data_IF_976674185205
#
_entry.id   IF_976674185205
#
_cell.length_a   1.000
_cell.length_b   1.000
_cell.length_c   1.000
_cell.angle_alpha   90.00
_cell.angle_beta   90.00
_cell.angle_gamma   90.00
#
_symmetry.space_group_name_H-M   'P 1'
#
loop_
_entity.id
_entity.type
_entity.pdbx_description
1 polymer ?
#
# COMPACT_ATOMS: atom_id res chain seq x y z
N UNK A 1 -11.70 8.01 9.93
CA UNK A 1 -10.78 6.51 9.70
C UNK A 1 -9.73 7.56 11.12
N UNK A 2 -8.47 7.21 11.34
CA UNK A 2 -7.64 7.59 12.59
C UNK A 2 -6.62 6.60 11.56
N UNK A 3 -5.47 7.03 10.89
CA UNK A 3 -4.62 6.26 9.92
C UNK A 3 -3.71 6.04 11.63
N UNK A 4 -3.50 5.01 11.37
CA UNK A 4 -1.91 4.28 12.28
C UNK A 4 -2.56 3.62 13.57
N UNK A 5 -4.29 3.81 13.94
CA UNK A 5 -4.99 3.87 15.04
C UNK A 5 -4.58 2.05 15.83
N UNK A 6 -3.96 1.32 14.78
CA UNK A 6 -3.44 -0.63 15.32
C UNK A 6 -2.74 -0.80 14.38
N UNK A 7 -1.34 -0.50 14.64
CA UNK A 7 -0.78 -0.71 13.30
C UNK A 7 -0.02 -1.95 13.60
N UNK A 8 0.00 -2.73 12.23
CA UNK A 8 -0.16 -4.65 12.73
C UNK A 8 1.34 -3.84 11.44
N UNK A 9 2.50 -5.30 11.53
CA UNK A 9 3.93 -5.60 10.65
C UNK A 9 3.26 -5.46 9.58
N UNK A 10 4.20 -5.42 8.48
CA UNK A 10 4.24 -5.96 7.11
C UNK A 10 5.70 -6.04 7.28
N UNK A 11 5.88 -7.16 5.74
CA UNK A 11 7.18 -7.25 5.38
C UNK A 11 6.92 -8.05 3.80
N UNK A 12 7.99 -7.32 2.93
CA UNK A 12 7.80 -7.25 1.21
C UNK A 12 9.11 -7.21 0.77
N UNK A 13 9.38 -7.23 -0.24
CA UNK A 13 10.41 -7.16 -1.34
C UNK A 13 9.55 -6.76 -2.42
N UNK A 14 10.72 -5.71 -3.25
CA UNK A 14 9.97 -4.90 -4.61
C UNK A 14 11.61 -4.44 -5.32
N UNK A 15 10.89 -4.89 -6.49
CA UNK A 15 11.74 -4.90 -7.36
C UNK A 15 11.85 -3.37 -8.39
N UNK A 16 12.53 -2.35 -8.59
CA UNK A 16 12.63 -0.92 -9.24
C UNK A 16 13.57 -0.73 -10.10
N UNK A 17 12.89 -0.47 -11.52
CA UNK A 17 13.29 -0.10 -12.89
C UNK A 17 13.11 1.40 -12.99
N UNK A 18 14.03 1.83 -12.93
CA UNK A 18 14.30 3.61 -13.32
C UNK A 18 14.35 3.47 -14.80
N UNK A 19 13.08 4.01 -15.96
CA UNK A 19 13.17 4.81 -16.87
C UNK A 19 13.82 5.67 -17.48
N UNK A 20 13.73 6.49 -16.71
CA UNK A 20 14.32 7.74 -16.57
C UNK A 20 14.40 8.42 -15.43
N UNK A 21 14.92 9.32 -15.19
CA UNK A 21 15.75 10.38 -13.32
C UNK A 21 14.25 10.36 -12.80
N UNK A 22 13.12 10.83 -13.51
CA UNK A 22 12.18 11.24 -13.10
C UNK A 22 11.19 9.80 -12.50
N UNK A 23 11.11 9.20 -14.37
CA UNK A 23 9.94 8.16 -13.81
C UNK A 23 10.50 6.42 -13.28
N UNK A 24 9.89 5.71 -12.88
CA UNK A 24 10.23 4.71 -12.47
C UNK A 24 8.80 3.60 -12.33
N UNK A 25 9.30 2.42 -12.22
CA UNK A 25 8.14 1.19 -12.39
C UNK A 25 8.26 0.50 -11.51
N UNK A 26 8.10 0.24 -10.60
CA UNK A 26 8.28 -0.60 -9.27
C UNK A 26 6.99 -1.91 -9.22
N UNK A 27 7.54 -3.20 -9.36
CA UNK A 27 6.85 -3.98 -8.76
C UNK A 27 6.99 -5.15 -7.35
N UNK A 28 6.18 -4.85 -6.35
CA UNK A 28 6.16 -4.95 -5.52
C UNK A 28 5.60 -6.03 -4.89
N UNK A 29 5.87 -7.08 -3.86
CA UNK A 29 5.47 -8.39 -2.77
C UNK A 29 5.77 -7.85 -1.81
N UNK A 30 4.10 -7.63 -1.15
CA UNK A 30 4.36 -7.42 0.55
C UNK A 30 3.32 -8.58 1.45
N UNK A 31 3.93 -8.76 2.35
CA UNK A 31 2.86 -9.95 3.31
C UNK A 31 2.38 -8.67 4.31
N UNK A 32 1.05 -8.83 4.79
CA UNK A 32 0.59 -7.42 5.99
C UNK A 32 -0.41 -8.63 6.68
N UNK A 33 -0.58 -7.81 7.74
CA UNK A 33 -1.72 -7.92 8.71
C UNK A 33 -2.28 -6.75 8.59
N UNK A 34 -3.91 -6.99 8.95
CA UNK A 34 -4.29 -5.69 9.51
C UNK A 34 -5.24 -6.03 10.08
N UNK A 35 -6.03 -5.52 11.64
CA UNK A 35 -6.57 -5.42 11.96
C UNK A 35 -8.08 -4.10 12.36
N UNK A 36 -8.95 -4.22 12.53
CA UNK A 36 -10.39 -3.52 12.80
C UNK A 36 -11.15 -3.74 13.77
N UNK A 37 -11.23 -2.63 14.53
CA UNK A 37 -12.16 -2.69 15.36
C UNK A 37 -13.35 -1.81 15.98
N UNK A 38 -14.19 -2.07 15.89
CA UNK A 38 -15.62 -0.97 15.50
C UNK A 38 -15.76 -0.23 16.94
N UNK A 39 -15.26 -0.31 17.52
CA UNK A 39 -14.86 0.64 19.15
C UNK A 39 -13.98 1.36 18.90
N UNK A 40 -13.25 1.49 17.29
CA UNK A 40 -12.64 2.79 17.27
C UNK A 40 -13.18 4.08 16.53
N UNK A 41 -14.74 3.51 16.00
CA UNK A 41 -15.46 4.40 15.60
C UNK A 41 -16.83 5.07 16.60
N UNK A 42 -16.71 4.67 17.75
CA UNK A 42 -17.40 5.17 19.02
C UNK A 42 -18.52 5.83 18.74
N UNK A 43 -18.73 6.75 17.72
CA UNK A 43 -20.06 7.53 17.62
C UNK A 43 -21.11 7.16 16.90
N UNK A 44 -20.90 6.24 15.63
CA UNK A 44 -21.64 5.59 14.49
C UNK A 44 -22.17 4.66 14.91
N UNK A 45 -22.04 3.91 15.56
CA UNK A 45 -23.17 2.56 16.21
C UNK A 45 -24.18 2.81 16.68
N UNK A 46 -25.28 2.53 15.66
CA UNK A 46 -26.58 2.26 16.26
C UNK A 46 -26.56 1.64 17.46
N UNK A 47 -27.11 2.65 18.91
CA UNK A 47 -27.50 1.81 19.73
C UNK A 47 -27.18 0.51 19.87
N UNK A 48 -26.58 -0.12 20.39
CA UNK A 48 -26.30 -1.17 21.76
C UNK A 48 -25.52 -2.51 20.80
N UNK A 49 -25.39 -2.07 19.60
CA UNK A 49 -25.08 -3.51 19.05
C UNK A 49 -23.56 -3.92 19.34
N UNK A 50 -22.87 -5.27 19.71
CA UNK A 50 -22.60 -5.74 20.09
C UNK A 50 -20.80 -5.43 19.02
N UNK A 51 -19.46 -4.80 19.53
CA UNK A 51 -18.63 -4.63 18.85
C UNK A 51 -17.97 -5.89 18.00
N UNK A 52 -17.41 -5.61 16.84
CA UNK A 52 -16.63 -6.39 16.50
C UNK A 52 -15.36 -6.13 16.20
N UNK A 53 -14.43 -6.93 16.01
CA UNK A 53 -12.84 -7.29 15.62
C UNK A 53 -12.56 -7.74 14.74
N UNK A 54 -11.80 -7.49 13.77
CA UNK A 54 -11.34 -8.47 12.89
C UNK A 54 -9.71 -8.44 12.67
N UNK A 55 -9.24 -9.46 12.83
CA UNK A 55 -7.62 -9.30 11.78
C UNK A 55 -7.32 -10.60 11.15
N UNK A 56 -6.86 -9.96 10.04
CA UNK A 56 -6.43 -10.52 8.87
C UNK A 56 -4.97 -10.16 8.06
N UNK A 57 -4.32 -11.37 8.16
CA UNK A 57 -3.47 -11.59 6.64
C UNK A 57 -3.71 -11.85 5.51
N UNK A 58 -2.83 -10.80 4.51
CA UNK A 58 -3.06 -10.70 3.27
C UNK A 58 -1.30 -10.73 2.80
N UNK A 59 -1.89 -11.59 1.27
CA UNK A 59 -0.65 -11.01 0.68
C UNK A 59 -1.11 -10.15 -0.23
N UNK A 60 -0.15 -9.03 -0.86
CA UNK A 60 -0.38 -7.99 -1.83
C UNK A 60 0.90 -7.80 -2.70
N UNK A 61 0.86 -8.05 -4.13
CA UNK A 61 0.97 -7.63 -5.24
C UNK A 61 0.72 -6.77 -6.17
N UNK A 62 1.59 -5.74 -6.40
CA UNK A 62 1.16 -4.68 -7.39
C UNK A 62 2.44 -4.25 -8.25
N UNK A 63 1.71 -3.42 -9.63
CA UNK A 63 3.05 -2.96 -10.18
C UNK A 63 2.75 -1.26 -10.07
N UNK A 64 3.38 -0.60 -9.67
CA UNK A 64 2.98 0.42 -9.48
C UNK A 64 4.07 1.68 -10.52
N UNK A 65 3.53 3.02 -10.76
CA UNK A 65 4.65 3.97 -11.80
C UNK A 65 5.17 5.20 -11.00
N UNK A 66 6.29 5.22 -10.87
CA UNK A 66 6.76 5.95 -9.91
C UNK A 66 6.92 7.26 -10.30
N UNK A 67 6.66 8.94 -9.57
CA UNK A 67 7.46 9.96 -10.54
C UNK A 67 8.14 10.74 -9.33
N UNK A 68 9.26 10.68 -9.45
CA UNK A 68 10.00 11.49 -8.54
C UNK A 68 10.12 12.72 -8.84
N UNK A 69 10.32 13.99 -7.45
CA UNK A 69 10.09 15.69 -8.33
C UNK A 69 11.36 15.92 -8.03
N UNK A 70 12.54 15.31 -7.79
CA UNK A 70 14.36 15.75 -8.08
C UNK A 70 14.91 14.36 -8.85
N UNK A 71 15.78 14.94 -9.22
CA UNK A 71 16.80 13.96 -10.19
C UNK A 71 17.32 13.34 -9.13
N UNK A 72 17.67 12.02 -9.04
CA UNK A 72 18.46 11.19 -8.02
C UNK A 72 19.58 10.09 -8.61
N UNK A 73 19.08 10.61 -10.36
CA UNK A 73 19.85 9.93 -11.12
C UNK A 73 21.67 10.13 -11.42
N UNK A 74 22.62 9.45 -11.28
CA UNK A 74 23.63 9.72 -11.70
C UNK A 74 23.95 10.09 -12.95
N UNK A 75 22.56 10.16 -14.24
CA UNK A 75 23.09 10.66 -15.13
C UNK A 75 22.53 12.04 -15.59
N UNK A 76 22.58 12.55 -14.24
CA UNK A 76 21.90 14.26 -14.65
C UNK A 76 23.43 14.89 -15.22
N UNK A 77 22.94 15.51 -16.14
CA UNK A 77 24.60 16.38 -17.04
C UNK A 77 24.73 17.57 -15.83
N UNK A 78 23.48 17.77 -14.68
CA UNK A 78 23.82 18.62 -13.64
C UNK A 78 24.22 17.93 -12.41
N UNK A 79 25.09 17.65 -11.79
CA UNK A 79 25.10 17.26 -10.58
C UNK A 79 23.95 17.73 -9.41
N UNK A 80 23.19 16.28 -9.19
CA UNK A 80 21.81 17.09 -8.03
C UNK A 80 22.26 16.99 -7.16
N UNK A 81 21.96 18.25 -6.88
CA UNK A 81 22.54 18.77 -5.28
C UNK A 81 21.09 18.50 -4.22
N UNK A 82 20.69 17.41 -4.68
CA UNK A 82 19.44 17.05 -3.57
C UNK A 82 19.86 15.51 -3.60
N UNK A 83 20.50 14.55 -2.36
CA UNK A 83 20.64 13.31 -2.30
C UNK A 83 19.02 12.38 -1.91
N UNK A 84 18.05 13.43 -1.74
CA UNK A 84 17.04 12.81 -1.42
C UNK A 84 15.75 13.15 -2.43
N UNK A 85 14.58 12.54 -2.45
CA UNK A 85 13.25 13.24 -3.48
C UNK A 85 12.19 12.64 -2.81
N UNK A 86 10.80 13.36 -3.06
CA UNK A 86 10.12 13.07 -3.09
C UNK A 86 9.48 12.23 -4.50
N UNK A 87 8.55 11.77 -4.28
CA UNK A 87 7.88 10.62 -5.03
C UNK A 87 6.22 10.24 -4.58
N UNK A 88 5.73 10.26 -5.80
CA UNK A 88 4.33 10.16 -5.52
C UNK A 88 3.85 8.77 -6.73
N UNK A 89 3.24 7.44 -6.56
CA UNK A 89 2.55 6.57 -7.21
C UNK A 89 1.42 6.46 -7.22
N UNK A 90 1.31 5.53 -8.38
CA UNK A 90 0.35 5.21 -9.05
C UNK A 90 0.06 3.63 -9.38
N UNK A 91 -0.67 2.56 -8.52
CA UNK A 91 -0.68 0.88 -9.43
C UNK A 91 -2.04 0.60 -9.62
N UNK A 92 -1.51 -0.67 -10.32
CA UNK A 92 -2.77 -1.98 -10.15
C UNK A 92 -1.85 -3.13 -9.70
N UNK A 93 -3.08 -3.91 -8.66
CA UNK A 93 -2.46 -4.75 -7.79
C UNK A 93 -3.38 -6.00 -7.50
N UNK A 94 -3.03 -6.96 -6.79
CA UNK A 94 -4.02 -8.23 -6.55
C UNK A 94 -3.44 -8.57 -4.94
N UNK A 95 -4.87 -8.40 -4.38
CA UNK A 95 -4.46 -8.88 -2.49
C UNK A 95 -5.29 -10.10 -2.79
N UNK A 96 -4.45 -10.89 -2.31
CA UNK A 96 -4.72 -12.28 -1.84
C UNK A 96 -5.04 -12.56 -0.22
N UNK A 97 -6.12 -12.94 -0.21
CA UNK A 97 -6.24 -13.20 1.35
C UNK A 97 -7.30 -14.67 1.90
N UNK A 98 -6.96 -15.12 2.75
CA UNK A 98 -7.85 -16.53 3.45
C UNK A 98 -9.24 -16.21 4.07
N UNK A 99 -9.59 -16.48 4.06
CA UNK A 99 -11.32 -16.90 4.67
C UNK A 99 -10.52 -17.69 6.30
N UNK A 100 -10.90 -16.72 7.70
CA UNK A 100 -10.29 -17.35 8.80
C UNK A 100 -10.75 -18.96 8.78
N UNK A 101 -11.96 -19.15 8.49
CA UNK A 101 -12.09 -20.23 9.11
C UNK A 101 -12.03 -21.91 7.96
N UNK A 102 -10.79 -21.68 7.30
CA UNK A 102 -10.47 -22.32 5.97
C UNK A 102 -11.15 -22.60 4.77
N UNK A 103 -11.69 -21.29 4.47
CA UNK A 103 -12.30 -21.46 3.22
C UNK A 103 -11.38 -21.60 1.86
N UNK A 104 -12.10 -21.16 0.92
CA UNK A 104 -11.32 -20.45 -0.53
C UNK A 104 -10.35 -19.11 -0.19
N UNK A 105 -9.49 -19.00 -0.86
CA UNK A 105 -8.69 -18.06 -1.04
C UNK A 105 -9.14 -17.22 -1.86
N UNK A 106 -9.21 -15.62 -1.88
CA UNK A 106 -10.01 -14.94 -2.20
C UNK A 106 -9.23 -13.98 -2.72
N UNK A 107 -9.28 -13.44 -4.19
CA UNK A 107 -8.06 -12.70 -4.80
C UNK A 107 -8.96 -11.51 -5.25
N UNK A 108 -8.66 -10.06 -4.75
CA UNK A 108 -9.35 -8.88 -5.10
C UNK A 108 -8.36 -8.24 -5.95
N UNK A 109 -9.27 -6.86 -6.71
CA UNK A 109 -8.56 -6.11 -7.49
C UNK A 109 -7.93 -5.17 -6.68
N UNK A 110 -6.53 -4.48 -6.69
CA UNK A 110 -6.28 -3.39 -5.90
C UNK A 110 -6.02 -1.79 -6.88
N UNK A 111 -6.13 -1.01 -6.06
CA UNK A 111 -5.20 0.26 -7.01
C UNK A 111 -4.58 0.87 -5.02
N UNK A 112 -3.09 0.96 -5.38
CA UNK A 112 -2.67 1.25 -4.68
C UNK A 112 -1.85 2.79 -5.45
N UNK A 113 -2.50 3.86 -4.38
CA UNK A 113 -2.27 5.36 -4.47
C UNK A 113 -0.93 5.49 -3.61
N UNK A 114 0.18 6.37 -3.40
CA UNK A 114 1.25 6.52 -2.76
C UNK A 114 2.05 7.51 -3.02
N UNK A 115 2.48 8.07 -1.40
CA UNK A 115 3.69 9.30 -1.47
C UNK A 115 4.92 8.33 -0.30
N UNK A 116 5.86 8.80 -1.42
CA UNK A 116 7.13 8.91 -0.35
C UNK A 116 8.65 9.31 -0.49
N UNK A 117 9.18 9.49 0.07
CA UNK A 117 10.93 9.69 0.61
C UNK A 117 11.63 8.58 0.02
N UNK A 118 12.44 9.04 -1.21
CA UNK A 118 14.06 8.69 -1.43
C UNK A 118 15.21 9.20 -0.27
N UNK A 119 16.23 8.51 -0.32
CA UNK A 119 17.28 9.07 0.38
C UNK A 119 18.22 8.30 -0.30
N UNK A 120 19.54 8.54 -0.92
CA UNK A 120 20.52 7.74 -1.10
C UNK A 120 21.80 8.01 -0.52
N UNK A 121 21.92 6.96 0.50
CA UNK A 121 22.88 6.86 1.62
C UNK A 121 24.51 7.02 0.90
N UNK A 122 24.33 6.20 -0.35
CA UNK A 122 25.90 5.90 -1.22
C UNK A 122 25.13 5.66 -2.47
N UNK A 123 26.09 5.55 -3.61
CA UNK A 123 25.77 4.96 -4.71
C UNK A 123 25.23 4.00 -5.03
N UNK A 124 25.33 2.90 -4.18
CA UNK A 124 24.54 1.38 -4.39
C UNK A 124 23.27 1.57 -3.73
N UNK A 125 23.16 2.34 -2.26
CA UNK A 125 22.27 2.21 -1.44
C UNK A 125 21.45 3.34 -1.17
N UNK A 126 20.14 2.63 -0.93
CA UNK A 126 18.70 4.35 -1.06
C UNK A 126 18.24 3.39 0.12
N UNK A 127 17.62 4.45 1.04
CA UNK A 127 16.76 4.45 1.83
C UNK A 127 15.37 5.17 1.12
N UNK A 128 14.01 3.88 1.70
CA UNK A 128 12.97 4.45 0.80
C UNK A 128 12.14 4.81 2.19
N UNK A 129 11.33 5.82 2.40
CA UNK A 129 9.73 5.74 3.39
C UNK A 129 8.48 6.16 2.02
N UNK A 130 7.85 5.04 2.50
CA UNK A 130 6.53 5.06 1.90
C UNK A 130 5.19 4.71 2.35
N UNK A 131 4.24 5.56 2.03
CA UNK A 131 3.27 5.37 2.66
C UNK A 131 1.78 5.34 1.49
N UNK A 132 1.21 4.56 1.27
CA UNK A 132 0.27 4.53 0.37
C UNK A 132 -1.02 3.94 1.19
N UNK A 133 -2.27 3.89 0.65
CA UNK A 133 -3.37 3.46 0.41
C UNK A 133 -3.89 2.91 -1.00
N UNK A 134 -4.65 1.27 -0.95
CA UNK A 134 -4.73 0.83 -1.53
C UNK A 134 -6.39 0.15 -1.28
N UNK A 135 -7.05 0.65 -2.55
CA UNK A 135 -8.48 0.85 -3.44
C UNK A 135 -8.58 -0.42 -3.39
N UNK A 136 -9.55 -1.29 -2.54
CA UNK A 136 -10.35 -2.84 -3.34
C UNK A 136 -11.27 -2.10 -3.81
N UNK A 137 -11.67 -3.15 -4.76
CA UNK A 137 -12.74 -3.19 -5.72
C UNK A 137 -14.26 -4.53 -4.38
N UNK A 138 -13.50 -4.43 -3.66
CA UNK A 138 -14.98 -5.97 -2.79
C UNK A 138 -15.28 -5.28 -1.70
N UNK A 139 -16.03 -5.20 -0.80
CA UNK A 139 -16.89 -4.76 0.19
C UNK A 139 -16.76 -6.08 0.88
N UNK A 140 -16.11 -6.84 0.69
CA UNK A 140 -15.57 -8.75 1.79
C UNK A 140 -14.32 -8.34 2.51
N UNK A 141 -13.95 -7.67 2.50
CA UNK A 141 -12.15 -7.82 2.82
C UNK A 141 -12.14 -7.57 4.40
N UNK A 142 -12.85 -6.84 5.25
CA UNK A 142 -13.33 -6.60 6.39
C UNK A 142 -14.27 -7.84 6.87
N UNK A 143 -15.73 -8.06 6.49
CA UNK A 143 -15.99 -9.00 6.87
C UNK A 143 -15.73 -10.72 7.22
N UNK A 144 -15.83 -11.05 7.98
CA UNK A 144 -15.16 -12.20 8.80
C UNK A 144 -15.93 -13.52 9.40
N UNK A 145 -17.57 -13.18 9.40
CA UNK A 145 -18.34 -14.03 9.40
C UNK A 145 -20.09 -14.12 9.25
N UNK A 146 -20.68 -14.72 8.93
CA UNK A 146 -21.94 -14.29 8.93
C UNK A 146 -22.78 -13.68 9.91
N UNK A 147 -22.27 -13.38 11.28
CA UNK A 147 -22.42 -12.47 11.83
C UNK A 147 -22.06 -11.26 12.09
N UNK A 148 -21.72 -10.67 11.00
CA UNK A 148 -21.09 -9.17 11.08
C UNK A 148 -21.60 -8.31 9.77
N UNK A 149 -22.86 -8.44 9.79
CA UNK A 149 -23.33 -7.41 8.87
C UNK A 149 -23.62 -6.13 9.75
N UNK A 150 -23.12 -6.08 11.00
CA UNK A 150 -22.79 -5.04 11.00
C UNK A 150 -21.02 -4.32 10.81
N UNK A 151 -20.27 -4.76 10.14
CA UNK A 151 -18.97 -4.53 9.47
C UNK A 151 -19.67 -4.31 8.11
N UNK A 152 -20.01 -5.06 7.79
CA UNK A 152 -20.63 -4.85 6.02
C UNK A 152 -21.08 -3.63 5.91
N UNK A 153 -22.09 -3.15 6.66
CA UNK A 153 -22.81 -1.99 6.59
C UNK A 153 -23.05 -1.23 7.72
N UNK A 154 -22.21 -0.87 8.40
CA UNK A 154 -22.38 -0.13 10.01
C UNK A 154 -22.71 1.03 10.05
N UNK A 155 -23.26 1.74 8.93
CA UNK A 155 -24.10 3.16 8.76
C UNK A 155 -25.61 2.56 8.35
N UNK A 156 -25.87 1.44 7.99
CA UNK A 156 -27.29 0.92 7.16
C UNK A 156 -27.40 2.34 5.89
N UNK A 157 -26.40 2.82 5.26
CA UNK A 157 -26.64 3.75 4.27
C UNK A 157 -26.67 2.70 2.95
N UNK A 158 -27.17 3.42 2.09
CA UNK A 158 -27.38 2.41 0.84
C UNK A 158 -26.64 2.78 0.31
N UNK A 159 -25.55 1.43 -0.40
CA UNK A 159 -24.84 1.33 -0.91
C UNK A 159 -24.69 1.79 -2.57
N UNK A 160 -23.73 2.31 -2.23
CA UNK A 160 -23.01 3.95 -3.56
C UNK A 160 -21.92 3.20 -4.65
N UNK A 161 -22.49 1.74 -4.89
CA UNK A 161 -21.15 0.76 -5.80
C UNK A 161 -20.29 1.38 -5.67
N UNK A 162 -19.04 2.04 -6.46
CA UNK A 162 -17.54 1.90 -6.45
C UNK A 162 -17.11 2.73 -5.60
N UNK A 163 -17.75 3.55 -4.67
CA UNK A 163 -17.23 4.14 -3.51
C UNK A 163 -17.52 3.49 -2.34
N UNK A 164 -18.38 2.68 -2.50
CA UNK A 164 -18.36 1.35 -0.86
C UNK A 164 -17.81 0.67 -0.81
N UNK A 165 -16.26 0.69 -1.06
CA UNK A 165 -15.32 -0.41 -1.57
C UNK A 165 -14.36 -0.16 -0.37
N UNK A 166 -13.56 -1.32 0.38
CA UNK A 166 -12.53 -1.23 1.25
C UNK A 166 -11.23 -0.79 0.77
N UNK A 167 -10.78 -0.12 1.92
CA UNK A 167 -9.54 0.46 1.89
C UNK A 167 -8.29 -0.47 2.96
N UNK A 168 -7.12 -0.26 2.13
CA UNK A 168 -6.14 -0.55 3.43
C UNK A 168 -5.29 0.34 3.36
N UNK A 169 -4.41 0.55 4.21
CA UNK A 169 -3.19 1.44 3.87
C UNK A 169 -1.67 0.85 4.58
N UNK A 170 -1.00 0.94 4.13
CA UNK A 170 0.27 0.30 4.04
C UNK A 170 1.80 1.87 4.43
N UNK A 171 2.30 1.40 5.11
CA UNK A 171 3.43 2.55 5.68
C UNK A 171 4.86 1.72 5.69
N UNK A 172 5.63 1.53 4.77
CA UNK A 172 6.71 1.25 4.63
C UNK A 172 8.11 1.40 5.01
N UNK A 173 9.10 0.95 5.16
CA UNK A 173 10.20 1.57 4.92
C UNK A 173 11.24 0.57 4.53
N UNK A 174 11.64 1.13 3.54
CA UNK A 174 12.54 0.12 2.38
C UNK A 174 14.07 0.57 2.25
N UNK A 175 14.82 -0.67 2.25
CA UNK A 175 16.16 -0.44 1.57
C UNK A 175 16.56 -1.36 0.38
N UNK A 176 17.12 -0.39 -0.66
CA UNK A 176 17.54 -0.85 -2.41
C UNK A 176 18.62 -0.87 -2.46
N UNK A 177 19.08 -1.45 -3.04
CA UNK A 177 20.58 -2.11 -3.40
C UNK A 177 20.33 -1.79 -5.45
N UNK A 178 21.31 -0.79 -6.05
CA UNK A 178 21.16 -0.60 -6.80
C UNK A 178 22.30 -1.48 -7.76
N UNK A 179 21.64 -2.87 -8.62
CA UNK A 179 22.03 -3.87 -9.13
C UNK A 179 23.33 -3.73 -10.39
N UNK A 180 22.86 -2.56 -11.01
CA UNK A 180 23.54 -1.96 -12.05
C UNK A 180 24.45 -0.29 -12.08
N UNK A 181 25.43 0.00 -12.61
CA UNK A 181 25.82 0.79 -13.01
C UNK A 181 24.96 1.40 -14.10
N UNK A 182 24.57 2.20 -14.35
CA UNK A 182 24.66 2.55 -16.09
C UNK A 182 25.68 3.43 -16.30
N UNK A 183 26.23 2.73 -17.14
CA UNK A 183 27.50 3.47 -17.30
C UNK A 183 26.75 4.13 -18.57
N UNK A 184 27.04 5.53 -18.47
CA UNK A 184 26.79 6.47 -19.34
C UNK A 184 27.09 6.28 -20.92
N UNK A 185 25.78 5.49 -21.86
CA UNK A 185 25.71 5.60 -22.90
C UNK A 185 26.51 7.22 -23.19
N UNK A 186 27.58 7.56 -23.18
CA UNK A 186 27.90 8.60 -24.55
C UNK A 186 27.35 8.45 -25.57
N UNK A 187 25.96 9.46 -25.78
CA UNK A 187 25.92 10.02 -27.71
C UNK A 187 26.12 11.32 -27.23
#
# INVERSE_FOLDING_TARGET
>A
ITPFNRPKWTAGAFYRYNIDTRWAVKLDVNYAVVEGDTRDFGYILPNGQSYARFERGFADIHAAVEFNFFDIGENSIYKSKFDATPYIMLGVGLCAYTDIYGGSSMYELSIPIGIGGKWKINKRLTLGIEWSIHKLFTDSFDVTNATNEILDNPTNAPKVGFLDTDFYSLAKISLSINLFDTKQFCR
#
